data_IF_101530432961
#
_entry.id   IF_101530432961
#
_cell.length_a   1.000
_cell.length_b   1.000
_cell.length_c   1.000
_cell.angle_alpha   90.00
_cell.angle_beta   90.00
_cell.angle_gamma   90.00
#
_symmetry.space_group_name_H-M   'P 1'
#
loop_
_entity.id
_entity.type
_entity.pdbx_description
1 polymer ?
#
# COMPACT_ATOMS: atom_id res chain seq x y z
N UNK A 1 2.73 -6.14 -7.44
CA UNK A 1 1.48 -5.05 -7.30
C UNK A 1 0.65 -5.89 -8.05
N UNK A 2 -0.79 -6.05 -7.92
CA UNK A 2 -1.68 -6.94 -8.56
C UNK A 2 -1.35 -6.93 -9.80
N UNK A 3 -1.31 -6.06 -10.86
CA UNK A 3 -1.39 -5.83 -12.36
C UNK A 3 0.28 -6.77 -12.64
N UNK A 4 1.23 -6.69 -11.99
CA UNK A 4 2.05 -7.12 -12.07
C UNK A 4 1.89 -8.73 -12.44
N UNK A 5 1.28 -9.16 -11.38
CA UNK A 5 0.71 -11.09 -11.37
C UNK A 5 -0.43 -11.14 -12.24
N UNK A 6 -1.24 -9.84 -12.73
CA UNK A 6 -1.86 -10.39 -13.91
C UNK A 6 -1.30 -10.84 -15.18
N UNK A 7 -0.14 -9.82 -15.41
CA UNK A 7 0.65 -9.00 -16.28
C UNK A 7 -0.50 -8.24 -17.26
N UNK A 8 -0.70 -7.42 -16.24
CA UNK A 8 -1.51 -6.25 -17.36
C UNK A 8 -0.49 -5.05 -17.41
N UNK A 9 -1.37 -3.92 -17.80
CA UNK A 9 0.34 -2.46 -17.81
C UNK A 9 0.40 -2.22 -16.68
N UNK A 10 1.90 -1.98 -16.57
CA UNK A 10 2.48 -1.79 -15.39
C UNK A 10 3.32 -0.43 -15.64
N UNK A 11 2.63 0.86 -14.34
CA UNK A 11 3.54 1.93 -14.53
C UNK A 11 4.47 2.24 -13.04
N UNK A 12 4.20 3.18 -12.63
CA UNK A 12 5.39 3.70 -11.72
C UNK A 12 4.40 3.21 -10.26
N UNK A 13 3.27 3.64 -10.35
CA UNK A 13 2.31 3.11 -9.48
C UNK A 13 2.62 1.69 -9.19
N UNK A 14 3.04 0.86 -9.30
CA UNK A 14 3.13 -0.56 -9.12
C UNK A 14 4.25 -0.52 -8.39
N UNK A 15 5.00 0.85 -7.91
CA UNK A 15 6.17 1.04 -7.49
C UNK A 15 6.05 1.53 -5.79
N UNK A 16 4.83 2.32 -5.88
CA UNK A 16 4.37 2.65 -4.65
C UNK A 16 3.40 1.41 -4.51
N UNK A 17 2.52 0.30 -4.68
CA UNK A 17 2.28 -0.31 -4.23
C UNK A 17 2.91 -0.81 -3.16
N UNK A 18 4.12 -1.77 -4.07
CA UNK A 18 5.46 -2.19 -3.57
C UNK A 18 5.88 -1.55 -1.92
N UNK A 19 6.09 -0.33 -2.32
CA UNK A 19 6.66 0.60 -0.83
C UNK A 19 5.29 0.68 -0.02
N UNK A 20 3.37 0.79 -0.16
CA UNK A 20 2.98 0.04 0.72
C UNK A 20 2.93 -0.66 1.49
N UNK A 21 3.10 -1.99 0.96
CA UNK A 21 3.80 -3.08 1.48
C UNK A 21 4.81 -3.21 2.00
N UNK A 22 5.84 -2.55 1.54
CA UNK A 22 7.15 -2.05 2.85
C UNK A 22 6.88 -1.22 3.86
N UNK A 23 6.01 -0.10 4.31
CA UNK A 23 5.96 0.96 5.08
C UNK A 23 4.75 -0.33 6.16
N UNK A 24 3.92 -1.06 5.69
CA UNK A 24 3.61 -2.36 6.34
C UNK A 24 4.13 -2.96 6.87
N UNK A 25 5.20 -3.93 6.22
CA UNK A 25 6.57 -5.09 6.88
C UNK A 25 7.22 -4.23 7.79
N UNK A 26 7.33 -2.93 7.75
CA UNK A 26 8.48 -2.10 8.66
C UNK A 26 7.90 -1.51 9.83
N UNK A 27 6.59 -1.54 9.90
CA UNK A 27 5.40 -0.85 11.00
C UNK A 27 5.14 -1.81 11.73
N UNK A 28 4.79 -3.29 11.23
CA UNK A 28 3.91 -4.11 11.86
C UNK A 28 5.21 -5.42 11.98
N UNK A 29 6.00 -6.02 11.67
CA UNK A 29 6.97 -6.98 11.31
C UNK A 29 5.91 -7.86 10.43
N UNK A 30 5.11 -7.49 10.04
CA UNK A 30 4.66 -8.99 8.97
C UNK A 30 4.08 -8.23 7.61
N UNK A 31 4.93 -9.35 6.62
CA UNK A 31 4.77 -9.24 5.37
C UNK A 31 3.30 -9.56 5.42
N UNK A 32 2.65 -8.73 4.02
CA UNK A 32 1.45 -8.55 4.12
C UNK A 32 0.72 -10.11 2.84
N UNK A 33 -0.24 -10.65 2.97
CA UNK A 33 -0.44 -12.00 2.41
C UNK A 33 0.35 -12.89 2.36
N UNK A 34 1.35 -13.06 3.56
CA UNK A 34 2.04 -14.57 3.43
C UNK A 34 1.99 -15.28 4.90
N UNK A 35 1.29 -16.09 4.84
CA UNK A 35 1.03 -17.05 5.96
C UNK A 35 2.43 -17.99 5.70
N UNK A 36 2.41 -18.97 6.92
CA UNK A 36 3.34 -19.87 7.36
C UNK A 36 2.69 -21.28 6.69
N UNK A 37 3.66 -21.31 5.46
CA UNK A 37 3.09 -22.39 4.45
C UNK A 37 2.38 -22.64 2.96
N UNK A 38 2.13 -21.09 2.53
CA UNK A 38 1.85 -20.79 1.59
C UNK A 38 2.60 -20.90 0.85
N UNK A 39 1.84 -21.65 -0.27
CA UNK A 39 2.53 -21.93 -1.69
C UNK A 39 3.02 -20.53 -2.44
N UNK A 40 3.50 -19.96 -3.35
CA UNK A 40 3.78 -18.99 -4.31
C UNK A 40 2.37 -18.58 -4.80
N UNK A 41 1.95 -19.45 -5.43
CA UNK A 41 0.52 -19.20 -5.94
C UNK A 41 -0.60 -18.65 -5.34
N UNK A 42 -0.78 -19.47 -4.13
CA UNK A 42 -1.43 -18.81 -2.99
C UNK A 42 -1.39 -17.87 -2.48
N UNK A 43 -0.05 -17.02 -2.09
CA UNK A 43 0.39 -15.45 -2.05
C UNK A 43 -0.14 -14.87 -3.43
N UNK A 44 0.54 -15.52 -4.29
CA UNK A 44 -0.34 -14.11 -5.55
C UNK A 44 -1.46 -14.10 -5.79
N UNK A 45 -2.62 -15.51 -5.64
CA UNK A 45 -3.91 -15.01 -5.25
C UNK A 45 -4.16 -14.01 -4.47
N UNK A 46 -3.98 -14.00 -3.12
CA UNK A 46 -4.09 -12.81 -2.18
C UNK A 46 -3.74 -11.75 -2.48
N UNK A 47 -2.70 -11.45 -2.86
CA UNK A 47 -2.15 -10.58 -3.47
C UNK A 47 -3.19 -9.67 -4.40
N UNK A 48 -3.51 -10.96 -5.50
CA UNK A 48 -4.50 -10.34 -6.66
C UNK A 48 -5.81 -10.09 -5.69
N UNK A 49 -6.44 -10.92 -5.50
CA UNK A 49 -7.71 -10.53 -4.79
C UNK A 49 -7.90 -10.03 -3.24
N UNK A 50 -7.09 -10.05 -2.38
CA UNK A 50 -7.41 -9.34 -1.50
C UNK A 50 -6.51 -8.20 -1.41
N UNK A 51 -7.04 -7.14 -0.09
CA UNK A 51 -6.30 -5.87 0.60
C UNK A 51 -5.74 -6.47 2.08
N UNK A 52 -4.27 -5.93 2.22
CA UNK A 52 -3.66 -5.76 3.38
C UNK A 52 -4.71 -5.64 4.77
N UNK A 53 -4.54 -6.19 5.34
CA UNK A 53 -4.98 -5.85 6.64
C UNK A 53 -4.65 -4.23 7.07
N UNK A 54 -5.55 -4.01 7.86
CA UNK A 54 -5.59 -2.56 8.24
C UNK A 54 -4.37 -1.95 9.30
N UNK A 55 -3.68 -1.65 9.20
CA UNK A 55 -2.07 -1.34 9.52
C UNK A 55 -2.80 -1.21 11.43
N UNK A 56 -3.65 -0.66 11.51
CA UNK A 56 -3.97 -0.52 12.96
C UNK A 56 -4.32 -1.63 13.62
N UNK A 57 -4.82 -2.71 12.91
CA UNK A 57 -4.82 -4.04 13.91
C UNK A 57 -3.82 -4.59 14.06
N UNK A 58 -2.93 -4.50 13.16
CA UNK A 58 -1.43 -5.34 13.22
C UNK A 58 -0.37 -4.45 14.23
N UNK A 59 -0.40 -3.07 14.31
CA UNK A 59 0.94 -1.95 14.76
C UNK A 59 0.30 -0.79 15.28
N UNK A 60 0.86 -0.15 16.29
CA UNK A 60 0.51 0.43 17.11
C UNK A 60 0.71 1.76 16.38
N UNK A 61 0.36 2.33 15.48
CA UNK A 61 0.27 3.83 14.55
C UNK A 61 -0.81 4.50 14.16
N UNK A 62 -0.49 5.43 13.99
CA UNK A 62 -1.46 6.72 13.76
C UNK A 62 -2.37 6.33 12.59
N UNK A 63 -3.44 6.98 12.75
CA UNK A 63 -4.65 6.86 11.95
C UNK A 63 -4.23 7.23 10.53
N UNK A 64 -3.26 7.95 10.28
CA UNK A 64 -2.78 9.10 9.11
C UNK A 64 -1.75 7.86 8.48
N UNK A 65 -0.99 7.39 9.47
CA UNK A 65 0.13 6.45 8.69
C UNK A 65 -0.86 5.11 7.66
N UNK A 66 -1.95 4.83 8.76
CA UNK A 66 -2.62 3.58 8.17
C UNK A 66 -3.34 4.03 6.99
N UNK A 67 -3.95 5.07 6.77
CA UNK A 67 -4.32 5.99 5.62
C UNK A 67 -3.67 5.91 4.43
N UNK A 68 -2.82 6.50 4.18
CA UNK A 68 -1.20 6.73 3.81
C UNK A 68 -0.82 5.07 3.03
N UNK A 69 -0.84 4.07 4.24
CA UNK A 69 -0.52 2.98 3.40
C UNK A 69 -1.53 2.38 3.10
N UNK A 70 -2.68 2.73 3.35
CA UNK A 70 -4.03 2.15 2.60
C UNK A 70 -4.12 2.23 0.88
N UNK A 71 -3.60 4.14 0.71
CA UNK A 71 -3.72 4.74 -0.52
C UNK A 71 -2.14 3.82 -1.40
N UNK A 72 -0.97 3.86 -0.64
CA UNK A 72 -0.29 3.01 -1.68
C UNK A 72 -0.82 1.77 -2.26
N UNK A 73 -1.39 0.88 -1.07
CA UNK A 73 -1.75 -0.69 -1.29
C UNK A 73 -3.26 -0.78 -2.18
N UNK A 74 -3.82 0.33 -2.41
CA UNK A 74 -4.88 0.31 -3.44
C UNK A 74 -4.83 -0.74 -4.31
N UNK A 75 -6.23 -1.98 -4.59
CA UNK A 75 -5.75 -2.65 -5.45
C UNK A 75 -5.49 -2.35 -6.71
N UNK A 76 -6.45 -0.97 -7.38
CA UNK A 76 -6.47 -0.63 -8.84
C UNK A 76 -5.56 0.71 -8.55
N UNK A 77 -4.78 0.68 -9.13
CA UNK A 77 -3.29 1.58 -9.65
C UNK A 77 -4.37 3.01 -9.79
N UNK A 78 -5.57 3.49 -10.32
CA UNK A 78 -5.80 4.77 -10.24
C UNK A 78 -6.55 5.14 -9.03
N UNK A 79 -6.27 4.11 -8.18
CA UNK A 79 -7.08 4.59 -6.32
C UNK A 79 -5.79 4.96 -5.61
N UNK A 80 -4.44 5.12 -6.23
CA UNK A 80 -3.23 4.93 -5.95
C UNK A 80 -2.62 5.79 -5.76
N UNK A 81 -1.53 6.68 -5.56
CA UNK A 81 -1.05 7.98 -5.17
C UNK A 81 -0.54 8.25 -6.93
N UNK A 82 -0.98 9.01 -7.43
CA UNK A 82 -0.61 9.40 -9.05
C UNK A 82 0.67 9.10 -8.79
N UNK A 83 1.96 9.62 -7.99
CA UNK A 83 3.18 10.30 -8.28
C UNK A 83 3.82 9.63 -6.94
N UNK A 84 4.79 9.35 -6.93
CA UNK A 84 6.35 9.44 -5.63
C UNK A 84 6.55 10.88 -4.99
N UNK A 85 6.55 11.74 -5.71
CA UNK A 85 6.19 12.60 -5.62
C UNK A 85 5.16 13.52 -4.21
N UNK A 86 3.98 13.30 -4.47
CA UNK A 86 2.48 13.03 -3.80
C UNK A 86 2.69 12.42 -2.40
N UNK A 87 3.40 11.25 -2.66
CA UNK A 87 3.68 10.36 -1.10
C UNK A 87 4.65 11.14 -0.51
N UNK A 88 5.46 11.83 -0.93
CA UNK A 88 6.96 12.72 -0.46
C UNK A 88 5.80 14.06 0.49
N UNK A 89 4.86 14.40 -0.18
CA UNK A 89 4.08 15.83 0.20
C UNK A 89 3.65 15.05 0.97
N UNK A 90 3.04 14.10 0.94
CA UNK A 90 2.17 13.58 3.16
C UNK A 90 2.64 13.02 3.54
N UNK A 91 4.32 12.40 3.23
CA UNK A 91 4.91 12.04 4.11
C UNK A 91 5.44 13.33 5.25
N UNK A 92 5.85 14.16 4.21
CA UNK A 92 6.04 15.11 4.69
C UNK A 92 5.02 16.40 6.09
N UNK A 93 3.91 15.87 5.35
CA UNK A 93 2.79 16.52 6.03
C UNK A 93 2.81 15.92 7.15
N UNK A 94 2.54 14.44 6.81
CA UNK A 94 2.76 13.68 8.34
C UNK A 94 3.46 14.09 9.44
N UNK A 95 4.97 13.62 9.05
CA UNK A 95 6.00 14.47 9.62
C UNK A 95 5.69 15.62 10.49
N UNK A 96 5.22 16.83 9.65
CA UNK A 96 4.85 18.36 10.68
C UNK A 96 3.83 18.32 11.16
N UNK A 97 3.01 16.66 11.47
CA UNK A 97 1.70 16.71 12.25
C UNK A 97 0.59 17.17 12.04
N UNK A 98 0.44 17.28 10.76
CA UNK A 98 -0.40 17.18 9.66
C UNK A 98 -1.05 16.09 9.27
N UNK A 99 -2.96 15.87 8.79
CA UNK A 99 -3.36 14.76 8.47
C UNK A 99 -3.31 14.64 7.37
N UNK A 100 -3.23 13.50 6.71
CA UNK A 100 -3.12 12.98 5.52
C UNK A 100 -4.15 13.35 4.41
N UNK A 101 -4.06 13.59 3.30
CA UNK A 101 -5.29 14.03 2.63
C UNK A 101 -5.93 12.81 1.16
N UNK A 102 -4.25 11.67 1.36
CA UNK A 102 -4.66 10.87 0.45
C UNK A 102 -4.41 10.73 -0.99
N UNK A 103 -4.82 9.44 -1.88
CA UNK A 103 -4.81 9.96 -3.28
C UNK A 103 -5.92 10.92 -3.95
N UNK A 104 -5.62 12.10 -4.50
CA UNK A 104 -6.70 12.59 -5.14
C UNK A 104 -7.01 11.90 -6.31
N UNK A 105 -8.66 11.86 -6.38
CA UNK A 105 -9.52 11.07 -7.50
C UNK A 105 -8.77 12.16 -8.59
N UNK A 106 -8.49 10.47 -9.30
CA UNK A 106 -8.47 11.25 -10.81
C UNK A 106 -9.61 11.82 -11.19
N UNK A 107 -9.44 13.43 -11.81
CA UNK A 107 -10.45 14.03 -12.75
C UNK A 107 -10.77 13.49 -14.19
#
# INVERSE_FOLDING_TARGET
SPEQALSEDVDSRSDLYSLGLCVHFMASGQVPFVEKGDSALKILSKRIHGEPADLREVAPVSADLAYLTRGLCARQAPDRYSTALHVVEELERLHAGGPVLGPVAAA
#
